data_IF_097770853353
#
_entry.id   IF_097770853353
#
_cell.length_a   1.000
_cell.length_b   1.000
_cell.length_c   1.000
_cell.angle_alpha   90.00
_cell.angle_beta   90.00
_cell.angle_gamma   90.00
#
_symmetry.space_group_name_H-M   'P 1'
#
loop_
_entity.id
_entity.type
_entity.pdbx_description
1 polymer ?
#
# COMPACT_ATOMS: atom_id res chain seq x y z
N UNK A 1 0.61 8.31 8.24
CA UNK A 1 1.90 9.61 7.52
C UNK A 1 1.37 9.36 5.85
N UNK A 2 1.56 8.43 5.17
CA UNK A 2 0.30 8.44 3.68
C UNK A 2 1.11 9.07 2.53
N UNK A 3 2.68 9.72 3.16
CA UNK A 3 3.67 10.70 1.88
C UNK A 3 3.77 10.46 0.46
N UNK A 4 3.70 8.53 0.41
CA UNK A 4 3.98 7.97 -0.53
C UNK A 4 2.67 7.16 -0.93
N UNK A 5 1.85 7.54 -2.12
CA UNK A 5 0.71 7.20 -2.50
C UNK A 5 0.44 5.86 -3.76
N UNK A 6 1.55 5.89 -4.05
CA UNK A 6 1.90 4.54 -5.45
C UNK A 6 2.55 3.75 -4.92
N UNK A 7 2.51 2.20 -4.79
CA UNK A 7 3.45 1.17 -5.20
C UNK A 7 3.73 0.73 -6.44
N UNK A 8 4.70 0.66 -7.23
CA UNK A 8 4.90 0.07 -8.86
C UNK A 8 5.99 -0.94 -8.67
N UNK A 9 6.10 -1.69 -9.74
CA UNK A 9 7.09 -3.05 -9.91
C UNK A 9 8.03 -2.47 -9.91
N UNK A 10 8.30 -1.44 -11.08
CA UNK A 10 9.60 -1.31 -12.04
C UNK A 10 9.90 -2.37 -12.68
N UNK A 11 9.44 -2.88 -13.37
CA UNK A 11 9.18 -4.73 -14.05
C UNK A 11 10.77 -4.49 -14.52
N UNK A 12 11.68 -5.18 -14.66
CA UNK A 12 12.73 -5.87 -15.15
C UNK A 12 14.27 -4.63 -15.30
N UNK A 13 13.84 -3.78 -14.66
CA UNK A 13 14.42 -2.33 -14.50
C UNK A 13 14.79 -2.19 -12.85
N UNK A 14 14.66 -2.75 -11.96
CA UNK A 14 14.79 -2.87 -10.39
C UNK A 14 14.02 -4.06 -9.63
N UNK A 15 12.96 -3.78 -10.37
CA UNK A 15 11.68 -4.22 -9.33
C UNK A 15 11.04 -5.96 -9.76
N UNK A 16 10.04 -6.20 -9.56
CA UNK A 16 9.15 -7.75 -9.74
C UNK A 16 8.08 -7.45 -9.85
N UNK A 17 7.39 -7.99 -11.24
CA UNK A 17 6.34 -7.60 -11.61
C UNK A 17 5.34 -8.31 -10.48
N UNK A 18 5.44 -9.33 -10.29
CA UNK A 18 4.50 -10.52 -9.81
C UNK A 18 4.61 -10.24 -7.99
N UNK A 19 5.23 -8.99 -7.35
CA UNK A 19 5.31 -8.63 -6.17
C UNK A 19 4.92 -7.75 -5.64
N UNK A 20 4.07 -6.68 -6.68
CA UNK A 20 3.42 -5.49 -5.92
C UNK A 20 2.35 -5.53 -4.89
N UNK A 21 1.28 -6.90 -5.14
CA UNK A 21 0.11 -6.90 -3.97
C UNK A 21 0.90 -7.19 -2.96
N UNK A 22 1.90 -8.28 -3.01
CA UNK A 22 2.51 -9.04 -2.04
C UNK A 22 3.56 -8.24 -1.16
N UNK A 23 4.18 -7.15 -1.70
CA UNK A 23 5.30 -6.35 -0.82
C UNK A 23 4.24 -5.21 -0.04
N UNK A 24 3.29 -4.41 -1.15
CA UNK A 24 2.58 -3.89 -0.18
C UNK A 24 1.75 -4.14 1.36
N UNK A 25 1.19 -5.91 1.32
CA UNK A 25 1.28 -5.92 2.64
C UNK A 25 2.21 -6.65 3.59
N UNK A 26 3.40 -6.79 3.54
CA UNK A 26 4.48 -7.30 3.46
C UNK A 26 4.62 -5.97 4.57
N UNK A 27 4.80 -4.43 3.67
CA UNK A 27 5.28 -3.18 4.29
C UNK A 27 4.07 -2.72 5.18
N UNK A 28 3.06 -3.17 4.71
CA UNK A 28 1.74 -3.10 6.28
C UNK A 28 2.06 -3.50 7.03
N UNK A 29 2.19 -4.59 7.45
CA UNK A 29 2.22 -5.78 8.53
C UNK A 29 3.74 -5.22 9.13
N UNK A 30 4.65 -4.83 8.36
CA UNK A 30 5.95 -4.43 9.09
C UNK A 30 5.67 -3.14 10.00
N UNK A 31 4.56 -2.07 9.27
CA UNK A 31 4.88 -1.31 9.60
C UNK A 31 3.98 -1.04 10.87
N UNK A 32 2.37 -2.01 10.80
CA UNK A 32 1.96 -2.35 12.19
C UNK A 32 3.02 -3.23 13.35
N UNK A 33 3.58 -4.07 13.03
CA UNK A 33 4.52 -4.54 14.03
C UNK A 33 5.26 -3.27 14.81
N UNK A 34 5.87 -2.09 13.91
CA UNK A 34 6.72 -1.09 14.02
C UNK A 34 6.35 0.02 14.68
N UNK A 35 5.13 0.36 14.45
CA UNK A 35 4.59 1.87 14.59
C UNK A 35 3.25 1.56 15.50
N UNK A 36 2.56 0.42 15.84
CA UNK A 36 0.96 -0.15 16.27
C UNK A 36 0.49 0.06 14.97
N UNK A 37 -0.97 0.28 15.48
CA UNK A 37 -2.71 0.43 14.81
C UNK A 37 -1.93 2.41 14.61
N UNK A 38 -2.93 2.36 13.37
CA UNK A 38 -3.20 3.76 13.16
C UNK A 38 -4.36 3.96 14.16
N UNK A 39 -4.14 6.01 14.65
CA UNK A 39 -4.95 6.57 15.30
C UNK A 39 -6.54 6.19 14.47
N UNK A 40 -7.61 5.97 15.32
CA UNK A 40 -9.02 5.31 15.23
C UNK A 40 -8.96 3.52 14.24
N UNK A 41 -7.79 2.94 14.23
CA UNK A 41 -8.13 1.95 14.27
C UNK A 41 -8.21 0.66 16.03
N UNK A 42 -9.46 0.25 15.64
CA UNK A 42 -9.63 -0.56 17.03
C UNK A 42 -9.36 -1.87 16.92
N UNK A 43 -9.67 -3.22 17.34
CA UNK A 43 -9.38 -4.51 16.71
C UNK A 43 -9.08 -4.58 15.46
N UNK A 44 -9.33 -4.12 14.46
CA UNK A 44 -9.30 -4.32 13.24
C UNK A 44 -8.40 -3.33 12.39
N UNK A 45 -7.38 -3.65 11.96
CA UNK A 45 -6.55 -2.57 11.52
C UNK A 45 -7.26 -2.34 9.62
N UNK A 46 -8.60 -1.55 9.63
CA UNK A 46 -9.41 -1.48 8.37
C UNK A 46 -8.88 -0.17 7.92
N UNK A 47 -8.42 0.92 8.39
CA UNK A 47 -8.11 2.50 7.99
C UNK A 47 -6.88 1.48 7.49
N UNK A 48 -5.58 1.34 8.22
CA UNK A 48 -4.22 0.29 7.73
C UNK A 48 -4.51 -0.09 6.10
N UNK A 49 -5.24 -1.35 6.23
CA UNK A 49 -5.85 -2.33 5.01
C UNK A 49 -6.43 -1.27 4.21
N UNK A 50 -7.42 -0.34 3.96
CA UNK A 50 -7.53 0.74 2.96
C UNK A 50 -6.76 1.34 2.42
N UNK A 51 -5.48 2.17 3.34
CA UNK A 51 -4.54 2.56 3.14
C UNK A 51 -3.73 2.16 1.99
N UNK A 52 -3.42 0.99 2.35
CA UNK A 52 -2.62 0.09 1.59
C UNK A 52 -3.00 -0.60 0.16
N UNK A 53 -4.77 -0.93 0.15
CA UNK A 53 -4.86 -1.44 -0.85
C UNK A 53 -4.67 -0.21 -1.96
N UNK A 54 -5.25 1.01 -1.69
CA UNK A 54 -5.50 1.98 -2.32
C UNK A 54 -3.99 2.28 -3.16
N UNK A 55 -2.98 1.98 -2.81
CA UNK A 55 -1.78 1.98 -3.87
C UNK A 55 -1.42 1.28 -5.14
N UNK A 56 -2.18 0.78 -4.86
CA UNK A 56 -2.06 -0.52 -6.15
C UNK A 56 -3.86 -0.61 -7.14
N UNK A 57 -4.32 0.16 -6.63
CA UNK A 57 -5.66 -0.05 -6.99
C UNK A 57 -6.32 1.56 -7.28
N UNK A 58 -7.07 2.69 -6.63
CA UNK A 58 -7.33 3.49 -6.81
C UNK A 58 -6.50 4.59 -7.35
N UNK A 59 -5.58 4.48 -6.13
CA UNK A 59 -4.40 5.76 -6.48
C UNK A 59 -3.70 5.64 -7.99
N UNK A 60 -2.97 4.49 -8.46
CA UNK A 60 -2.93 4.20 -9.67
C UNK A 60 -4.00 4.72 -10.90
N UNK A 61 -4.98 4.76 -10.35
CA UNK A 61 -5.84 4.72 -11.66
C UNK A 61 -6.14 6.38 -12.17
N UNK A 62 -6.51 6.71 -10.59
CA UNK A 62 -6.29 8.73 -10.50
C UNK A 62 -5.61 9.03 -11.03
N UNK A 63 -3.95 8.46 -10.93
CA UNK A 63 -2.62 9.55 -11.64
C UNK A 63 -2.82 9.20 -12.64
N UNK A 64 -3.35 8.26 -13.25
CA UNK A 64 -3.27 7.88 -15.51
C UNK A 64 -4.63 8.70 -15.48
N UNK A 65 -5.59 8.39 -15.06
CA UNK A 65 -7.14 9.47 -15.52
C UNK A 65 -7.87 8.48 -15.91
N UNK A 66 -7.97 7.52 -15.41
CA UNK A 66 -8.68 6.01 -16.07
C UNK A 66 -9.61 5.80 -14.72
N UNK A 67 -9.78 6.37 -13.73
CA UNK A 67 -10.43 6.24 -12.63
C UNK A 67 -12.07 6.25 -13.13
#
# INVERSE_FOLDING_TARGET
LGAISIISSDSQAMGRIGEVVCRTWQTAHCMKLRRGSLPGDGRADTQGARRYVAKYTINPAVAHGID
#
